data_IF_974221718336
#
_entry.id   IF_974221718336
#
_cell.length_a   1.000
_cell.length_b   1.000
_cell.length_c   1.000
_cell.angle_alpha   90.00
_cell.angle_beta   90.00
_cell.angle_gamma   90.00
#
_symmetry.space_group_name_H-M   'P 1'
#
loop_
_entity.id
_entity.type
_entity.pdbx_description
1 polymer ?
#
# COMPACT_ATOMS: atom_id res chain seq x y z
N UNK A 1 -16.02 -49.77 -17.17
CA UNK A 1 -16.66 -48.95 -16.86
C UNK A 1 -16.13 -47.89 -15.64
N UNK A 2 -14.65 -47.59 -15.66
CA UNK A 2 -14.08 -46.84 -14.76
C UNK A 2 -13.05 -46.00 -14.94
N UNK A 3 -13.07 -45.71 -16.07
CA UNK A 3 -12.53 -44.81 -16.10
C UNK A 3 -12.72 -42.72 -16.83
N UNK A 4 -14.36 -42.44 -16.18
CA UNK A 4 -15.00 -41.08 -16.50
C UNK A 4 -14.83 -40.22 -15.18
N UNK A 5 -14.62 -41.28 -14.09
CA UNK A 5 -15.12 -40.96 -12.84
C UNK A 5 -14.09 -39.92 -11.97
N UNK A 6 -12.73 -40.52 -12.74
CA UNK A 6 -11.55 -39.90 -11.74
C UNK A 6 -11.08 -38.53 -12.21
N UNK A 7 -12.02 -37.93 -13.36
CA UNK A 7 -11.12 -36.71 -14.08
C UNK A 7 -12.39 -35.73 -13.16
N UNK A 8 -13.28 -35.70 -12.46
CA UNK A 8 -14.51 -34.91 -11.72
C UNK A 8 -13.64 -34.45 -10.82
N UNK A 9 -12.71 -35.39 -9.84
CA UNK A 9 -12.12 -35.25 -8.67
C UNK A 9 -11.21 -33.86 -9.02
N UNK A 10 -10.33 -33.86 -9.96
CA UNK A 10 -9.34 -33.11 -10.22
C UNK A 10 -9.63 -31.38 -10.49
N UNK A 11 -10.93 -30.99 -10.67
CA UNK A 11 -11.96 -29.74 -10.56
C UNK A 11 -11.90 -29.06 -9.62
N UNK A 12 -11.23 -29.63 -8.27
CA UNK A 12 -11.65 -29.28 -7.42
C UNK A 12 -10.00 -27.82 -6.49
N UNK A 13 -9.14 -28.21 -7.25
CA UNK A 13 -7.96 -27.57 -6.85
C UNK A 13 -7.56 -26.37 -8.13
N UNK A 14 -8.38 -26.10 -8.24
CA UNK A 14 -7.71 -24.31 -9.40
C UNK A 14 -8.95 -22.99 -8.79
N UNK A 15 -8.17 -22.54 -8.58
CA UNK A 15 -8.62 -21.02 -8.48
C UNK A 15 -9.55 -20.65 -7.10
N UNK A 16 -8.90 -20.50 -5.80
CA UNK A 16 -8.64 -19.76 -5.27
C UNK A 16 -8.19 -18.61 -6.16
N UNK A 17 -8.76 -17.78 -6.88
CA UNK A 17 -8.27 -16.67 -7.31
C UNK A 17 -8.91 -15.74 -6.10
N UNK A 18 -7.80 -15.21 -5.16
CA UNK A 18 -8.50 -14.08 -4.34
C UNK A 18 -8.51 -13.22 -5.29
N UNK A 19 -9.71 -12.71 -5.15
CA UNK A 19 -10.61 -11.38 -5.56
C UNK A 19 -9.83 -10.61 -4.63
N UNK A 20 -8.81 -9.34 -5.36
CA UNK A 20 -8.29 -8.65 -4.95
C UNK A 20 -9.73 -7.72 -4.56
N UNK A 21 -10.27 -7.73 -3.74
CA UNK A 21 -11.52 -6.87 -3.68
C UNK A 21 -11.07 -5.28 -3.62
N UNK A 22 -11.24 -4.80 -4.39
CA UNK A 22 -10.70 -3.15 -4.40
C UNK A 22 -11.67 -2.73 -3.13
N UNK A 23 -11.62 -1.93 -2.49
CA UNK A 23 -12.39 -0.36 -1.81
C UNK A 23 -13.05 -0.19 -2.36
N UNK A 24 -14.87 -0.55 -2.32
CA UNK A 24 -15.53 0.79 -2.71
C UNK A 24 -16.39 1.07 -1.87
N UNK A 25 -16.11 2.38 -1.80
CA UNK A 25 -16.88 3.20 -0.27
C UNK A 25 -18.49 3.83 -1.27
N UNK A 26 -18.40 4.35 -2.39
CA UNK A 26 -19.09 4.83 -3.00
C UNK A 26 -19.59 5.99 -2.39
N UNK A 27 -18.98 7.10 -2.38
CA UNK A 27 -19.11 8.63 -1.74
C UNK A 27 -19.31 8.39 -0.38
N UNK A 28 -19.15 7.51 0.37
CA UNK A 28 -19.56 7.31 1.74
C UNK A 28 -18.39 8.01 2.95
N UNK A 29 -18.30 8.26 3.79
CA UNK A 29 -17.01 8.86 4.72
C UNK A 29 -16.22 7.79 5.11
N UNK A 30 -15.45 7.71 4.88
CA UNK A 30 -14.29 6.16 4.99
C UNK A 30 -12.71 6.82 5.64
N UNK A 31 -13.16 6.16 6.65
CA UNK A 31 -11.75 6.23 8.06
C UNK A 31 -10.52 5.26 7.27
N UNK A 32 -9.07 5.44 6.89
CA UNK A 32 -8.38 4.61 6.97
C UNK A 32 -6.99 5.23 8.16
N UNK A 33 -6.53 4.44 9.24
CA UNK A 33 -5.90 4.24 9.91
C UNK A 33 -4.34 3.44 9.75
N UNK A 34 -3.36 3.92 9.74
CA UNK A 34 -2.12 3.40 9.74
C UNK A 34 -0.62 3.72 10.70
N UNK A 35 -0.26 2.65 10.97
CA UNK A 35 0.91 3.13 11.80
C UNK A 35 2.54 2.51 11.21
N UNK A 36 3.44 2.76 11.70
CA UNK A 36 4.95 2.23 11.92
C UNK A 36 5.94 2.79 11.38
N UNK A 37 7.53 2.08 11.15
CA UNK A 37 8.27 3.60 11.16
C UNK A 37 9.29 3.15 9.96
N UNK A 38 10.47 3.95 9.66
CA UNK A 38 11.39 3.63 8.78
C UNK A 38 12.52 3.73 9.30
N UNK A 39 13.47 2.90 8.57
CA UNK A 39 14.93 2.53 8.64
C UNK A 39 15.58 3.34 7.64
N UNK A 40 17.22 3.24 7.82
CA UNK A 40 17.76 3.54 6.60
C UNK A 40 19.44 2.99 7.61
N UNK A 41 20.21 1.85 7.01
CA UNK A 41 21.19 1.03 7.45
C UNK A 41 20.59 0.88 8.97
N UNK A 42 19.43 -0.26 9.06
CA UNK A 42 19.16 -0.19 10.19
C UNK A 42 18.97 0.51 11.67
N UNK A 43 19.19 2.07 11.08
CA UNK A 43 18.90 3.09 11.90
C UNK A 43 17.81 3.63 11.83
N UNK A 44 16.88 4.32 12.74
CA UNK A 44 15.80 4.89 12.87
C UNK A 44 16.28 6.35 11.47
N UNK A 45 14.77 6.25 11.16
CA UNK A 45 15.52 7.29 9.71
C UNK A 45 14.00 7.57 9.29
N UNK A 46 14.13 9.38 9.45
CA UNK A 46 12.77 10.24 8.78
C UNK A 46 12.66 10.47 7.17
N UNK A 47 12.00 9.75 6.59
CA UNK A 47 11.98 9.69 5.62
C UNK A 47 11.88 12.28 4.75
N UNK A 48 11.84 11.95 3.93
CA UNK A 48 11.72 13.65 3.29
C UNK A 48 10.40 14.05 3.37
N UNK A 49 9.71 13.04 2.90
CA UNK A 49 8.00 13.52 2.71
C UNK A 49 7.96 11.95 3.01
N UNK A 50 6.24 11.65 3.68
CA UNK A 50 5.78 10.53 3.95
C UNK A 50 3.49 11.57 3.33
N UNK A 51 3.23 10.70 2.19
CA UNK A 51 1.89 10.98 1.69
C UNK A 51 0.96 9.60 1.67
N UNK A 52 -0.28 10.12 2.52
CA UNK A 52 -1.24 8.78 2.03
C UNK A 52 -2.15 9.30 0.27
N UNK A 53 -1.92 8.39 -0.27
CA UNK A 53 -2.77 8.61 -1.96
C UNK A 53 -3.35 8.01 -2.09
N UNK A 54 -4.56 8.28 -3.02
CA UNK A 54 -5.10 7.30 -3.92
C UNK A 54 -4.90 6.84 -4.93
N UNK A 55 -4.95 5.91 -4.98
CA UNK A 55 -4.49 4.88 -6.90
C UNK A 55 -6.11 4.52 -7.34
N UNK A 56 -6.19 4.65 -8.98
CA UNK A 56 -7.10 3.68 -9.44
C UNK A 56 -6.50 2.12 -9.81
N UNK A 57 -7.27 1.09 -10.06
CA UNK A 57 -6.91 -0.15 -10.35
C UNK A 57 -5.95 -0.54 -10.85
N UNK A 58 -5.77 0.65 -11.80
CA UNK A 58 -4.41 1.12 -13.00
C UNK A 58 -3.13 1.08 -12.33
N UNK A 59 -3.72 1.61 -10.99
CA UNK A 59 -2.24 2.16 -9.90
C UNK A 59 -1.95 3.66 -10.48
N UNK A 60 -2.29 4.19 -10.96
CA UNK A 60 -2.32 5.96 -11.06
C UNK A 60 -2.83 6.50 -10.23
N UNK A 61 -1.90 7.54 -9.53
CA UNK A 61 -2.90 8.69 -8.43
C UNK A 61 -3.53 9.43 -8.75
N UNK A 62 -4.93 9.19 -8.14
CA UNK A 62 -5.66 10.29 -8.08
C UNK A 62 -5.77 11.54 -7.31
N UNK A 63 -5.80 10.90 -6.33
CA UNK A 63 -5.66 12.56 -5.05
C UNK A 63 -4.23 12.06 -4.58
N UNK A 64 -4.20 13.12 -3.56
CA UNK A 64 -3.61 12.80 -2.07
C UNK A 64 -3.92 13.27 -1.09
N UNK A 65 -4.70 12.44 0.00
CA UNK A 65 -5.17 12.75 1.03
C UNK A 65 -4.90 13.38 2.02
N UNK A 66 -3.80 13.19 2.39
CA UNK A 66 -2.67 13.53 3.33
C UNK A 66 -1.34 13.85 2.88
N UNK A 67 -0.31 15.63 2.41
CA UNK A 67 0.67 15.61 2.00
C UNK A 67 1.47 15.74 3.64
N UNK A 68 2.77 15.16 3.37
CA UNK A 68 4.04 15.45 4.60
C UNK A 68 3.32 15.21 5.43
N UNK A 69 3.16 13.90 5.84
CA UNK A 69 2.79 13.44 7.17
C UNK A 69 4.26 13.28 7.94
N UNK A 70 3.75 13.82 9.13
CA UNK A 70 5.52 13.94 10.30
C UNK A 70 5.24 12.42 11.18
N UNK A 71 6.31 12.00 11.47
CA UNK A 71 6.52 11.27 12.57
C UNK A 71 6.00 11.81 13.79
N UNK A 72 5.87 11.19 14.82
CA UNK A 72 6.00 11.07 16.73
C UNK A 72 7.37 11.25 16.61
N UNK A 73 7.87 12.01 17.81
CA UNK A 73 8.86 12.69 18.60
C UNK A 73 9.67 11.35 18.85
N UNK A 74 9.25 9.95 18.73
CA UNK A 74 9.69 8.72 18.58
C UNK A 74 10.37 8.27 17.50
N UNK A 75 9.74 8.87 16.31
CA UNK A 75 10.42 8.77 14.20
C UNK A 75 9.13 7.68 14.33
N UNK A 76 8.33 6.84 14.71
CA UNK A 76 6.71 6.88 14.36
C UNK A 76 6.09 7.38 13.65
N UNK A 77 4.94 6.69 13.45
CA UNK A 77 4.00 7.38 12.46
C UNK A 77 2.86 6.54 13.27
N UNK A 78 1.89 7.25 13.08
CA UNK A 78 0.41 7.00 14.07
C UNK A 78 -0.45 7.59 13.15
N UNK A 79 -1.03 7.69 11.94
CA UNK A 79 -2.28 8.41 11.20
C UNK A 79 -3.31 7.97 11.63
N UNK A 80 -3.96 8.17 11.39
CA UNK A 80 -6.09 9.09 11.35
C UNK A 80 -6.51 9.34 10.11
N UNK A 81 -7.31 9.60 9.11
CA UNK A 81 -7.49 10.06 7.56
C UNK A 81 -9.11 9.73 7.93
N UNK A 82 -9.64 10.75 7.60
CA UNK A 82 -11.52 10.39 7.34
C UNK A 82 -11.26 11.01 6.05
N UNK A 83 -12.28 10.81 4.92
CA UNK A 83 -11.90 11.32 3.73
C UNK A 83 -13.73 10.72 2.93
N UNK A 84 -14.05 11.48 1.74
CA UNK A 84 -15.26 10.70 0.77
C UNK A 84 -14.42 10.05 0.00
N UNK A 85 -15.11 8.54 0.70
CA UNK A 85 -14.46 7.28 -0.62
C UNK A 85 -15.26 7.24 -1.81
N UNK A 86 -14.03 6.83 -2.60
CA UNK A 86 -14.05 6.47 -4.19
C UNK A 86 -14.75 5.03 -4.56
N UNK A 87 -15.42 5.17 -5.56
CA UNK A 87 -15.83 3.66 -6.05
C UNK A 87 -14.06 3.39 -6.72
N UNK A 88 -14.19 1.71 -6.06
CA UNK A 88 -13.06 1.26 -6.69
C UNK A 88 -11.78 1.85 -6.67
N UNK A 89 -11.36 1.74 -5.71
CA UNK A 89 -9.75 2.38 -5.21
C UNK A 89 -9.10 1.76 -3.89
N UNK A 90 -7.71 2.39 -4.18
CA UNK A 90 -6.59 1.81 -3.44
C UNK A 90 -5.93 2.63 -2.68
N UNK A 91 -5.97 2.66 -1.45
CA UNK A 91 -5.14 3.69 -0.66
C UNK A 91 -3.21 3.25 -0.97
N UNK A 92 -2.39 4.04 -1.02
CA UNK A 92 -1.33 3.79 -0.78
C UNK A 92 -0.35 5.20 0.09
N UNK A 93 0.67 4.62 0.56
CA UNK A 93 1.48 5.63 1.27
C UNK A 93 3.06 5.65 0.79
N UNK A 94 2.61 7.01 0.09
CA UNK A 94 3.80 6.92 -0.16
C UNK A 94 5.19 7.83 -0.04
N UNK A 95 6.02 7.28 -0.31
CA UNK A 95 7.71 7.49 1.04
C UNK A 95 8.32 7.77 0.28
N UNK A 96 8.94 9.53 -0.11
CA UNK A 96 9.84 10.09 -0.50
C UNK A 96 11.26 10.35 0.83
N UNK A 97 12.60 9.72 0.06
CA UNK A 97 13.38 9.31 0.86
C UNK A 97 14.51 9.74 0.24
N UNK A 98 16.04 9.62 1.09
CA UNK A 98 17.15 10.14 0.52
C UNK A 98 18.17 8.97 0.93
N UNK A 99 17.45 8.39 1.67
CA UNK A 99 18.70 6.84 2.24
C UNK A 99 19.02 6.01 1.23
N UNK A 100 20.90 6.29 1.05
CA UNK A 100 21.61 5.82 0.42
C UNK A 100 21.47 6.38 -0.98
N UNK A 101 21.04 7.49 -1.25
CA UNK A 101 20.96 8.28 -2.47
C UNK A 101 22.22 8.47 -2.81
N UNK A 102 22.68 7.85 -4.02
CA UNK A 102 23.71 8.54 -5.48
C UNK A 102 24.23 9.70 -5.37
N UNK A 103 25.03 9.95 -5.37
CA UNK A 103 25.20 11.74 -5.44
C UNK A 103 24.92 12.33 -6.50
N UNK A 104 24.87 11.84 -7.85
CA UNK A 104 24.62 12.23 -8.80
C UNK A 104 22.76 12.44 -8.89
N UNK A 105 22.04 11.77 -8.01
CA UNK A 105 21.05 11.77 -7.69
C UNK A 105 20.39 12.63 -6.43
N UNK A 106 21.41 13.41 -5.57
CA UNK A 106 21.12 14.29 -4.49
C UNK A 106 19.76 15.10 -4.75
N UNK A 107 19.57 15.54 -5.87
CA UNK A 107 18.03 16.44 -5.94
C UNK A 107 16.80 15.57 -6.55
N UNK A 108 16.98 14.42 -6.74
CA UNK A 108 15.60 13.92 -7.01
C UNK A 108 15.53 12.52 -5.88
N UNK A 109 14.43 12.62 -5.10
CA UNK A 109 14.60 11.65 -3.38
C UNK A 109 14.28 10.31 -4.98
N UNK A 110 14.30 9.16 -4.14
CA UNK A 110 13.63 7.57 -3.97
C UNK A 110 12.14 7.73 -3.61
N UNK A 111 11.07 7.24 -4.72
CA UNK A 111 9.96 6.95 -4.02
C UNK A 111 9.73 5.85 -3.87
N UNK A 112 9.04 5.32 -3.09
CA UNK A 112 8.82 3.91 -1.97
C UNK A 112 7.85 4.38 -1.76
N UNK A 113 6.42 2.99 -2.09
CA UNK A 113 5.07 3.10 -1.64
C UNK A 113 4.74 1.55 -0.91
N UNK A 114 3.61 1.82 -0.07
CA UNK A 114 3.43 0.90 0.54
C UNK A 114 1.76 0.48 0.28
N UNK A 115 1.36 -0.30 -0.21
CA UNK A 115 -0.48 -0.46 -0.34
C UNK A 115 -0.61 -0.57 0.79
N UNK A 116 -1.87 -0.11 1.36
CA UNK A 116 -3.20 -0.45 2.64
C UNK A 116 -3.83 -1.00 2.01
N UNK A 117 -3.98 -2.64 2.41
CA UNK A 117 -5.10 -3.48 2.43
C UNK A 117 -6.79 -3.02 2.54
N UNK A 118 -7.37 -3.89 2.00
CA UNK A 118 -8.67 -3.05 1.88
C UNK A 118 -9.34 -3.21 3.54
N UNK A 119 -9.06 -4.63 4.01
CA UNK A 119 -9.62 -5.35 5.38
C UNK A 119 -8.81 -3.86 6.30
N UNK A 120 -8.51 -2.81 6.18
CA UNK A 120 -8.10 -1.79 7.31
C UNK A 120 -8.66 -0.55 6.37
N UNK A 121 -9.30 -0.19 5.47
CA UNK A 121 -10.23 1.11 4.72
C UNK A 121 -11.52 0.77 5.26
N UNK A 122 -12.07 1.30 5.91
CA UNK A 122 -13.42 1.53 6.87
C UNK A 122 -14.43 2.31 5.65
N UNK A 123 -15.36 1.82 5.25
CA UNK A 123 -16.31 2.97 5.05
C UNK A 123 -17.70 2.66 6.31
N UNK A 124 -17.94 4.05 6.00
CA UNK A 124 -19.30 4.59 7.55
C UNK A 124 -18.21 5.02 8.51
N UNK A 125 -16.84 5.95 8.04
CA UNK A 125 -16.51 6.64 9.17
C UNK A 125 -15.65 5.39 10.37
N UNK A 126 -15.85 4.18 10.72
CA UNK A 126 -15.81 3.82 12.05
C UNK A 126 -14.27 3.08 12.05
N UNK A 127 -13.29 3.61 12.33
CA UNK A 127 -11.68 2.93 11.94
C UNK A 127 -11.81 1.48 13.64
N UNK A 128 -11.11 0.58 12.90
CA UNK A 128 -11.38 -0.38 14.21
C UNK A 128 -9.95 -0.66 14.56
N UNK A 129 -8.83 -1.19 13.60
CA UNK A 129 -7.73 -1.03 14.17
C UNK A 129 -6.55 -0.48 13.04
N UNK A 130 -5.62 0.27 13.35
CA UNK A 130 -4.79 1.04 12.25
C UNK A 130 -3.40 -0.73 11.67
N UNK A 131 -3.78 -0.28 10.20
CA UNK A 131 -2.75 -0.89 9.61
C UNK A 131 -1.15 -0.87 10.24
N UNK A 132 -1.08 -2.04 10.68
CA UNK A 132 0.04 -1.88 10.78
C UNK A 132 1.58 -2.16 10.53
N UNK A 133 2.34 -1.58 9.18
CA UNK A 133 3.17 -2.13 8.56
C UNK A 133 4.32 -2.35 8.98
N UNK A 134 4.85 -2.55 10.48
CA UNK A 134 5.99 -2.72 11.14
C UNK A 134 6.93 -1.14 10.83
N UNK A 135 8.33 -1.78 10.83
CA UNK A 135 9.53 -0.95 10.89
C UNK A 135 10.22 -1.22 9.35
N UNK A 136 10.16 -0.38 7.78
CA UNK A 136 10.30 -0.95 6.91
C UNK A 136 11.69 0.07 6.69
N UNK A 137 12.34 -0.76 5.89
CA UNK A 137 13.98 -0.45 5.98
C UNK A 137 13.99 0.15 4.47
N UNK A 138 14.80 1.28 4.26
CA UNK A 138 14.54 2.45 2.94
C UNK A 138 15.93 2.04 2.52
N UNK A 139 16.99 1.14 2.71
CA UNK A 139 18.25 0.66 2.07
C UNK A 139 18.39 0.78 0.86
N UNK A 140 17.07 0.44 -0.27
CA UNK A 140 17.47 -0.23 -1.62
C UNK A 140 16.59 1.13 -2.66
N UNK A 141 17.27 1.68 -3.14
CA UNK A 141 16.68 2.75 -4.66
C UNK A 141 15.22 2.23 -4.72
N UNK A 142 14.84 3.54 -5.89
CA UNK A 142 12.99 3.86 -5.60
C UNK A 142 12.34 2.03 -5.95
N UNK A 143 11.65 1.63 -4.98
CA UNK A 143 10.73 0.58 -5.15
C UNK A 143 9.19 1.57 -5.65
N UNK A 144 9.40 1.86 -6.77
CA UNK A 144 7.78 1.51 -7.28
C UNK A 144 7.13 0.58 -7.21
N UNK A 145 5.70 0.91 -6.66
CA UNK A 145 5.07 -0.11 -6.10
C UNK A 145 4.84 -1.52 -7.68
N UNK A 146 5.58 -2.79 -7.47
CA UNK A 146 4.87 -3.36 -8.18
C UNK A 146 3.56 -2.83 -7.89
N UNK A 147 3.24 -2.95 -9.11
CA UNK A 147 1.59 -3.22 -9.32
C UNK A 147 1.64 -4.85 -9.44
N UNK A 148 0.34 -5.23 -8.43
CA UNK A 148 0.34 -6.19 -7.57
C UNK A 148 -0.77 -7.27 -9.00
N UNK A 149 -0.46 -6.48 -9.72
CA UNK A 149 -0.97 -6.69 -11.25
C UNK A 149 -0.51 -7.52 -12.29
N UNK A 150 1.01 -6.92 -12.30
CA UNK A 150 1.69 -8.25 -13.12
C UNK A 150 2.29 -9.55 -12.43
N UNK A 151 1.40 -10.32 -13.18
CA UNK A 151 1.91 -11.91 -13.32
C UNK A 151 3.27 -11.96 -13.76
N UNK A 152 3.45 -13.29 -13.45
CA UNK A 152 5.08 -14.11 -13.50
C UNK A 152 5.59 -13.37 -14.30
N UNK A 153 5.41 -12.85 -15.70
CA UNK A 153 5.95 -12.71 -17.09
C UNK A 153 5.63 -10.72 -16.77
N UNK A 154 6.90 -10.55 -16.39
CA UNK A 154 6.93 -9.24 -17.05
C UNK A 154 7.90 -9.35 -18.83
N UNK A 155 7.29 -8.80 -19.69
CA UNK A 155 8.09 -8.27 -20.77
C UNK A 155 7.44 -6.65 -21.29
#
# INVERSE_FOLDING_TARGET
MYKIILFILLLVNTSLCRVILSSGCNEKPTTVSFRGSFTCNSKLYTPNKVSLVVRTEAGSKVETLNNNITPTSEGKYDVTTTFTGYSNFYLTIEVDHKCNILDYKKNIPYTFSIPIPDGHIYCNGHSKSPFDFGNKELNNGSHRPRMSHMGPFGK
#
